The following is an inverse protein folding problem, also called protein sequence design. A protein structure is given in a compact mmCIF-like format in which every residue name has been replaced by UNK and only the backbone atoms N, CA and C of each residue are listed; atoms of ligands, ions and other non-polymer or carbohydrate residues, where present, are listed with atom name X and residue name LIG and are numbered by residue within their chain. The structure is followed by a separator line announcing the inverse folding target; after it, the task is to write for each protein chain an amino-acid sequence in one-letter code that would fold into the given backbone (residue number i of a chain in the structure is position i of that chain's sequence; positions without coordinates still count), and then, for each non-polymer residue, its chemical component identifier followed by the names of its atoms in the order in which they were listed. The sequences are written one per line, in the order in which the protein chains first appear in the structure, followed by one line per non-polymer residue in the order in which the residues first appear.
data_IF_966716471236
#
_entry.id   IF_966716471236
#
_cell.length_a   1.000
_cell.length_b   1.000
_cell.length_c   1.000
_cell.angle_alpha   90.00
_cell.angle_beta   90.00
_cell.angle_gamma   90.00
#
_symmetry.space_group_name_H-M   'P 1'
#
loop_
_entity.id
_entity.type
_entity.pdbx_description
1 polymer ?
#
# COMPACT_ATOMS: atom_id res chain seq x y z
N UNK A 1 13.56 -25.59 25.00
CA UNK A 1 12.39 -24.18 25.29
C UNK A 1 13.06 -23.43 24.50
N UNK A 2 12.24 -22.65 24.10
CA UNK A 2 12.86 -21.32 23.10
C UNK A 2 13.05 -20.24 24.30
N UNK A 3 14.48 -20.32 24.09
CA UNK A 3 15.71 -19.09 25.32
C UNK A 3 15.39 -17.71 24.80
N UNK A 4 14.68 -16.62 25.28
CA UNK A 4 14.28 -15.32 24.53
C UNK A 4 15.75 -14.99 24.01
N UNK A 5 17.04 -14.84 24.83
CA UNK A 5 18.36 -14.65 24.82
C UNK A 5 18.59 -15.32 22.89
N UNK A 6 17.93 -16.83 22.77
CA UNK A 6 18.22 -16.88 21.39
C UNK A 6 17.37 -16.69 19.85
N UNK A 7 15.85 -16.34 20.54
CA UNK A 7 15.09 -15.41 19.83
C UNK A 7 15.98 -14.13 19.24
N UNK A 8 16.61 -13.17 20.26
CA UNK A 8 17.00 -11.97 19.75
C UNK A 8 18.44 -12.21 19.41
N UNK A 9 19.12 -13.23 19.74
CA UNK A 9 20.05 -13.61 18.66
C UNK A 9 20.06 -13.35 17.19
N UNK A 10 19.00 -14.35 16.83
CA UNK A 10 18.67 -14.78 15.47
C UNK A 10 18.16 -13.68 15.13
N UNK A 11 17.65 -12.29 15.41
CA UNK A 11 17.08 -11.18 14.63
C UNK A 11 18.41 -10.63 14.94
N UNK A 12 18.80 -10.51 15.77
CA UNK A 12 20.55 -9.35 15.00
C UNK A 12 21.60 -10.36 14.21
N UNK A 13 21.70 -11.74 14.02
CA UNK A 13 22.94 -12.84 13.23
C UNK A 13 22.21 -12.02 11.49
N UNK A 14 23.18 -11.31 10.75
CA UNK A 14 23.14 -11.75 9.44
C UNK A 14 22.54 -12.52 8.68
N UNK A 15 21.52 -12.20 7.41
CA UNK A 15 21.01 -12.91 6.73
C UNK A 15 21.97 -14.46 6.01
N UNK A 16 22.43 -15.62 5.96
CA UNK A 16 22.47 -16.65 5.34
C UNK A 16 22.22 -16.71 4.56
N UNK A 17 22.14 -17.27 3.06
CA UNK A 17 21.55 -17.20 2.03
C UNK A 17 21.35 -19.16 2.26
N UNK A 18 22.21 -19.49 3.12
CA UNK A 18 21.69 -20.78 3.57
C UNK A 18 20.85 -21.12 4.40
N UNK A 19 20.43 -19.79 5.20
CA UNK A 19 19.37 -20.34 6.00
C UNK A 19 17.92 -20.37 5.72
N UNK A 20 17.62 -21.46 6.08
CA UNK A 20 16.36 -22.25 5.59
C UNK A 20 15.18 -21.58 5.64
N UNK A 21 15.47 -20.07 6.48
CA UNK A 21 14.33 -18.59 5.99
C UNK A 21 14.69 -17.98 4.97
N UNK A 22 15.59 -18.12 4.28
CA UNK A 22 16.51 -17.24 2.87
C UNK A 22 15.06 -16.90 1.68
N UNK A 23 14.99 -18.37 0.82
CA UNK A 23 14.48 -19.01 -0.12
C UNK A 23 12.25 -18.55 0.08
N UNK A 24 11.93 -18.78 1.75
CA UNK A 24 10.62 -18.86 1.90
C UNK A 24 10.23 -17.00 1.70
N UNK A 25 11.42 -16.46 2.71
CA UNK A 25 11.29 -14.48 2.40
C UNK A 25 11.00 -14.14 1.26
N UNK A 26 12.40 -14.44 0.02
CA UNK A 26 11.91 -14.05 -1.25
C UNK A 26 11.47 -14.78 -1.95
N UNK A 27 10.63 -16.11 -1.49
CA UNK A 27 9.33 -16.39 -2.28
C UNK A 27 7.97 -15.50 -2.02
N UNK A 28 8.02 -15.11 -0.91
CA UNK A 28 7.10 -14.43 0.11
C UNK A 28 7.40 -13.27 -0.43
N UNK A 29 8.52 -12.55 -0.64
CA UNK A 29 8.83 -10.97 -1.43
C UNK A 29 8.03 -11.00 -3.08
N UNK A 30 7.89 -12.05 -3.89
CA UNK A 30 7.62 -12.42 -5.38
C UNK A 30 6.06 -12.33 -5.44
N UNK A 31 5.22 -13.33 -4.23
CA UNK A 31 3.74 -13.62 -4.22
C UNK A 31 3.59 -12.14 -3.98
N UNK A 32 3.82 -11.71 -2.65
CA UNK A 32 3.46 -10.33 -2.38
C UNK A 32 3.77 -8.80 -3.51
N UNK A 33 4.23 -9.27 -4.33
CA UNK A 33 4.95 -8.23 -5.27
C UNK A 33 3.21 -8.49 -6.64
N UNK A 34 3.36 -9.43 -6.79
CA UNK A 34 2.00 -10.55 -7.57
C UNK A 34 0.49 -9.83 -6.93
N UNK A 35 0.82 -10.46 -5.36
CA UNK A 35 -0.51 -9.81 -4.37
C UNK A 35 -0.97 -8.56 -5.13
N UNK A 36 -0.10 -7.69 -4.90
CA UNK A 36 -0.24 -5.79 -4.66
C UNK A 36 -0.27 -5.62 -6.20
N UNK A 37 -0.10 -6.34 -7.43
CA UNK A 37 -0.12 -5.82 -8.40
C UNK A 37 -1.96 -6.37 -8.75
N UNK A 38 -2.20 -7.41 -8.41
CA UNK A 38 -3.69 -8.56 -9.06
C UNK A 38 -4.65 -7.38 -7.62
N UNK A 39 -4.04 -6.71 -6.58
CA UNK A 39 -4.80 -6.22 -6.06
C UNK A 39 -5.46 -4.54 -6.50
N UNK A 40 -4.28 -4.28 -7.10
CA UNK A 40 -4.39 -2.93 -7.82
C UNK A 40 -5.10 -2.72 -8.95
N UNK A 41 -5.46 -4.24 -9.76
CA UNK A 41 -6.05 -4.21 -10.81
C UNK A 41 -7.74 -4.59 -10.72
N UNK A 42 -7.60 -5.41 -9.75
CA UNK A 42 -8.81 -5.87 -8.62
C UNK A 42 -9.81 -4.39 -8.28
N UNK A 43 -9.04 -3.51 -8.08
CA UNK A 43 -9.36 -2.83 -7.26
C UNK A 43 -9.85 -1.27 -7.94
N UNK A 44 -9.48 -1.53 -9.01
CA UNK A 44 -9.56 -0.23 -10.29
C UNK A 44 -10.96 -0.84 -10.57
N UNK A 45 -11.49 -1.78 -11.04
CA UNK A 45 -12.74 -2.03 -11.60
C UNK A 45 -14.11 -1.84 -11.25
N UNK A 46 -14.09 -1.28 -10.39
CA UNK A 46 -15.25 -0.81 -9.94
C UNK A 46 -15.93 1.03 -9.67
N UNK A 47 -16.34 1.51 -9.28
CA UNK A 47 -16.75 3.32 -9.28
C UNK A 47 -15.74 3.67 -8.18
N UNK A 48 -14.72 3.88 -8.33
CA UNK A 48 -14.36 4.51 -6.96
C UNK A 48 -14.67 6.52 -7.06
N UNK A 49 -14.51 7.02 -6.04
CA UNK A 49 -14.08 8.39 -5.78
C UNK A 49 -12.75 8.93 -6.14
N UNK A 50 -12.86 10.01 -6.92
CA UNK A 50 -11.57 10.20 -7.87
C UNK A 50 -10.06 10.96 -6.41
N UNK A 51 -10.70 11.22 -5.38
CA UNK A 51 -9.70 10.94 -4.43
C UNK A 51 -8.97 9.65 -3.88
N UNK A 52 -9.61 8.65 -3.98
CA UNK A 52 -9.04 7.25 -3.58
C UNK A 52 -8.65 6.62 -4.87
N UNK A 53 -8.98 7.29 -6.23
CA UNK A 53 -8.24 6.88 -7.73
C UNK A 53 -6.67 7.11 -7.47
N UNK A 54 -6.89 8.24 -7.04
CA UNK A 54 -5.52 9.17 -7.50
C UNK A 54 -4.62 8.48 -6.15
N UNK A 55 -4.71 8.54 -4.80
CA UNK A 55 -4.15 7.70 -3.89
C UNK A 55 -3.62 6.34 -4.16
N UNK A 56 -4.97 5.87 -4.68
CA UNK A 56 -4.08 3.87 -4.75
C UNK A 56 -2.86 3.83 -5.96
N UNK A 57 -2.36 4.72 -7.04
CA UNK A 57 -1.09 4.34 -7.51
C UNK A 57 -0.13 3.79 -6.20
N UNK A 58 -0.31 5.54 -5.90
CA UNK A 58 1.06 6.00 -4.93
C UNK A 58 1.19 4.49 -3.64
N UNK A 59 0.19 4.36 -2.97
CA UNK A 59 0.00 3.19 -2.26
C UNK A 59 0.05 1.77 -2.72
N UNK A 60 0.08 1.55 -3.90
CA UNK A 60 0.88 0.42 -5.16
C UNK A 60 2.85 0.15 -5.26
N UNK A 61 2.85 1.83 -5.69
CA UNK A 61 4.56 2.03 -6.21
C UNK A 61 5.01 1.68 -4.48
N UNK A 62 4.25 2.36 -3.03
CA UNK A 62 5.24 2.50 -1.85
C UNK A 62 5.37 0.75 -1.76
N UNK A 63 4.54 0.24 -2.01
CA UNK A 63 4.73 -1.48 -1.40
C UNK A 63 5.12 -2.13 -2.80
N UNK A 64 5.50 -1.13 -4.00
CA UNK A 64 6.50 -1.93 -4.68
C UNK A 64 7.65 -2.02 -4.54
N UNK A 65 8.35 -0.46 -4.19
CA UNK A 65 9.73 -0.03 -3.73
C UNK A 65 10.14 -0.69 -2.64
N UNK A 66 9.52 -0.86 -1.73
CA UNK A 66 9.32 -1.98 -0.37
C UNK A 66 9.63 -3.17 -0.56
N UNK A 67 9.27 -3.32 -1.05
CA UNK A 67 9.76 -5.25 -1.66
C UNK A 67 10.75 -4.93 -2.56
N UNK A 68 11.21 -4.61 -3.30
CA UNK A 68 12.25 -4.46 -3.79
C UNK A 68 13.43 -3.65 -3.22
N UNK A 69 13.17 -3.40 -2.26
CA UNK A 69 14.38 -2.77 -0.80
C UNK A 69 14.26 -4.09 -0.36
N UNK A 70 13.40 -4.88 0.45
CA UNK A 70 13.60 -6.14 0.97
C UNK A 70 13.94 -7.24 -0.08
N UNK A 71 14.43 -7.48 -1.19
CA UNK A 71 15.16 -7.87 -1.84
C UNK A 71 16.47 -7.52 -1.89
N UNK A 72 16.58 -6.09 -1.70
CA UNK A 72 17.91 -5.64 -1.55
C UNK A 72 18.69 -5.92 -0.33
N UNK A 73 17.77 -5.74 1.19
CA UNK A 73 18.10 -6.33 2.22
C UNK A 73 18.77 -7.67 2.28
N UNK A 74 17.95 -8.48 2.02
CA UNK A 74 18.17 -9.72 1.67
C UNK A 74 19.88 -10.44 1.21
N UNK A 75 19.61 -9.37 -0.70
CA UNK A 75 21.19 -9.84 -1.29
C UNK A 75 22.51 -9.05 -0.02
N UNK A 76 22.07 -7.81 0.33
CA UNK A 76 23.00 -7.27 1.35
C UNK A 76 23.42 -8.30 2.51
N UNK A 77 22.68 -9.28 2.78
CA UNK A 77 22.84 -9.72 4.04
C UNK A 77 22.23 -8.85 5.34
N UNK A 78 21.66 -8.43 5.30
CA UNK A 78 21.62 -7.63 6.77
C UNK A 78 20.32 -8.30 7.35
N UNK A 79 20.43 -8.23 8.96
CA UNK A 79 19.83 -8.38 9.91
C UNK A 79 18.36 -8.72 9.83
N UNK A 80 17.41 -9.22 10.69
CA UNK A 80 16.41 -9.13 10.35
C UNK A 80 15.39 -8.37 10.70
N UNK A 81 15.89 -7.85 12.03
CA UNK A 81 15.97 -6.23 12.45
C UNK A 81 15.53 -5.62 11.46
N UNK A 82 16.45 -5.30 10.74
CA UNK A 82 16.50 -4.33 9.69
C UNK A 82 15.15 -4.17 8.86
N UNK A 83 14.93 -5.89 8.49
CA UNK A 83 13.35 -6.04 7.34
C UNK A 83 11.96 -5.83 8.36
N UNK A 84 12.05 -5.90 9.39
CA UNK A 84 10.89 -5.70 10.71
C UNK A 84 10.68 -4.34 10.89
N UNK A 85 12.07 -3.27 11.04
CA UNK A 85 11.73 -1.62 10.92
C UNK A 85 11.16 -1.25 9.37
N UNK A 86 12.22 -1.58 8.59
CA UNK A 86 11.63 -1.29 6.85
C UNK A 86 9.79 -1.45 6.51
N UNK A 87 9.84 -3.10 7.44
CA UNK A 87 7.92 -3.08 7.38
C UNK A 87 6.96 -2.08 8.31
N UNK A 88 7.82 -1.86 9.47
CA UNK A 88 6.78 -0.98 10.03
C UNK A 88 6.74 0.58 9.61
N UNK A 89 7.86 1.00 9.14
CA UNK A 89 7.84 2.14 8.10
C UNK A 89 7.23 2.40 6.86
N UNK A 90 7.13 1.03 6.03
CA UNK A 90 6.00 1.10 4.95
C UNK A 90 4.23 1.05 5.98
N UNK A 91 4.71 0.58 6.59
CA UNK A 91 2.97 0.23 7.02
C UNK A 91 2.27 1.39 7.65
N UNK A 92 3.65 2.28 8.59
CA UNK A 92 3.21 3.71 8.89
C UNK A 92 2.86 4.53 8.17
N UNK A 93 3.12 4.03 6.71
CA UNK A 93 3.63 5.14 5.27
C UNK A 93 1.95 5.30 4.94
N UNK A 94 1.41 3.94 4.60
CA UNK A 94 0.66 3.74 4.19
C UNK A 94 -0.84 4.70 5.23
N UNK A 95 -0.49 3.65 6.59
CA UNK A 95 -1.56 4.16 7.62
C UNK A 95 -1.70 5.93 7.91
N UNK A 96 -0.75 6.68 7.52
CA UNK A 96 -0.50 8.01 7.09
C UNK A 96 -1.18 8.46 5.82
N UNK A 97 -1.29 7.95 5.18
CA UNK A 97 -1.89 8.37 3.83
C UNK A 97 -3.66 8.03 3.69
N UNK A 98 -4.02 6.91 4.25
CA UNK A 98 -5.02 6.40 4.75
C UNK A 98 -6.11 7.07 5.64
N UNK A 99 -5.26 7.49 6.71
CA UNK A 99 -5.74 7.71 7.84
C UNK A 99 -5.44 9.11 7.48
N UNK A 100 -4.80 9.98 6.92
CA UNK A 100 -4.55 11.66 7.65
C UNK A 100 -4.82 11.92 5.95
N UNK A 101 -3.88 11.70 4.99
CA UNK A 101 -3.81 12.10 3.62
C UNK A 101 -5.38 12.52 3.22
N UNK A 102 -5.86 11.11 2.66
CA UNK A 102 -7.77 10.79 2.27
C UNK A 102 -8.47 11.55 2.95
N UNK A 103 -8.68 11.55 4.34
CA UNK A 103 -10.02 12.02 4.64
C UNK A 103 -10.28 13.14 4.64
N UNK A 104 -9.99 14.53 4.00
CA UNK A 104 -9.94 15.69 4.27
C UNK A 104 -10.16 15.79 2.49
N UNK A 105 -9.62 15.09 1.68
CA UNK A 105 -10.07 14.85 0.20
C UNK A 105 -11.49 13.95 -0.29
N UNK A 106 -11.79 12.70 0.77
CA UNK A 106 -13.00 12.55 0.43
C UNK A 106 -13.85 13.15 0.97
N UNK A 107 -14.00 14.49 2.07
CA UNK A 107 -15.10 14.67 2.73
C UNK A 107 -15.18 16.04 1.99
N UNK A 108 -13.86 16.78 0.46
CA UNK A 108 -14.39 17.90 0.15
C UNK A 108 -14.78 17.33 -1.21
N UNK A 109 -14.63 15.67 -2.16
CA UNK A 109 -15.34 15.56 -2.77
C UNK A 109 -17.05 15.17 -2.88
N UNK A 110 -17.25 14.56 -1.21
CA UNK A 110 -18.68 14.61 -1.24
C UNK A 110 -19.08 16.40 -1.08
N UNK A 111 -18.46 16.99 -0.74
CA UNK A 111 -19.03 18.50 -1.32
C UNK A 111 -19.48 18.58 -2.01
N UNK A 112 -18.77 18.76 -2.98
CA UNK A 112 -18.77 18.91 -4.39
C UNK A 112 -19.76 18.07 -5.39
N UNK A 113 -19.82 16.26 -4.87
CA UNK A 113 -20.52 15.68 -4.84
C UNK A 113 -22.15 16.20 -4.64
N UNK A 114 -22.68 16.74 -3.49
CA UNK A 114 -23.66 17.35 -3.27
C UNK A 114 -24.29 18.83 -3.94
N UNK A 115 -22.77 19.66 -4.40
CA UNK A 115 -23.36 20.96 -4.93
C UNK A 115 -23.44 20.52 -6.80
N UNK A 116 -23.01 19.17 -7.14
CA UNK A 116 -23.45 18.68 -8.70
C UNK A 116 -25.03 18.35 -8.74
N UNK A 117 -25.58 18.33 -7.44
CA UNK A 117 -26.85 17.56 -7.12
C UNK A 117 -27.79 18.81 -7.53
N UNK A 118 -26.89 20.19 -7.23
CA UNK A 118 -28.25 21.25 -7.09
C UNK A 118 -28.08 22.09 -8.54
N UNK A 119 -26.96 21.83 -9.07
CA UNK A 119 -26.82 22.79 -10.52
C UNK A 119 -28.19 22.13 -11.18
N UNK A 120 -28.51 22.84 -12.03
CA UNK A 120 -29.98 21.96 -12.89
C UNK A 120 -28.99 21.55 -14.22
N UNK A 121 -29.18 20.22 -14.62
CA UNK A 121 -29.25 19.73 -15.99
C UNK A 121 -29.53 20.59 -16.95
N UNK A 122 -28.06 20.85 -17.96
CA UNK A 122 -28.61 21.77 -19.04
C UNK A 122 -29.84 21.37 -20.19
N UNK A 123 -30.11 19.85 -20.15
CA UNK A 123 -30.83 19.25 -21.04
C UNK A 123 -32.46 19.57 -20.62
N UNK A 124 -32.53 19.93 -19.09
CA UNK A 124 -33.96 20.20 -18.78
C UNK A 124 -34.61 21.73 -19.27
N UNK A 125 -33.58 22.85 -19.68
CA UNK A 125 -33.61 24.18 -20.36
C UNK A 125 -34.16 23.52 -21.76
N UNK A 126 -33.72 22.91 -22.61
CA UNK A 126 -34.35 23.25 -23.72
C UNK A 126 -35.66 22.14 -23.72
N UNK A 127 -36.03 21.55 -23.18
CA UNK A 127 -37.42 21.37 -23.35
C UNK A 127 -38.18 21.85 -22.62
N UNK A 128 -38.10 23.36 -21.91
CA UNK A 128 -39.31 24.63 -21.46
C UNK A 128 -39.27 25.22 -22.39
N UNK A 129 -38.30 25.63 -23.19
CA UNK A 129 -38.39 26.64 -24.34
C UNK A 129 -38.63 25.93 -25.82
N UNK A 130 -39.64 25.02 -25.15
CA UNK A 130 -40.39 24.30 -26.99
C UNK A 130 -41.60 24.16 -26.42
#
# INVERSE_FOLDING_TARGET
MIDLEHVLRRLTDPFNPESRYYWPLAAGAFIAIAANVAWYYWKQRGPVPPPERDLRPWAMWINIIFLIWVLVLLIAKLPFLTILISLLVNLAMLAFMYLYWLPPRETAWAREQRRLRYIPKPERRKRRRR
#
